data_IF_916022145730
#
_entry.id   IF_916022145730
#
_cell.length_a   1.000
_cell.length_b   1.000
_cell.length_c   1.000
_cell.angle_alpha   90.00
_cell.angle_beta   90.00
_cell.angle_gamma   90.00
#
_symmetry.space_group_name_H-M   'P 1'
#
loop_
_entity.id
_entity.type
_entity.pdbx_description
1 polymer ?
#
# COMPACT_ATOMS: atom_id res chain seq x y z
N UNK A 1 -12.05 4.42 -17.60
CA UNK A 1 -10.55 5.63 -18.01
C UNK A 1 -10.03 4.73 -17.27
N UNK A 2 -8.56 4.09 -18.21
CA UNK A 2 -7.14 3.83 -17.85
C UNK A 2 -6.35 5.33 -17.17
N UNK A 3 -6.25 5.42 -16.22
CA UNK A 3 -5.09 5.97 -15.88
C UNK A 3 -3.87 6.41 -15.88
N UNK A 4 -3.95 6.45 -17.45
CA UNK A 4 -1.95 6.76 -17.53
C UNK A 4 -1.56 8.00 -17.10
N UNK A 5 -0.58 7.32 -16.76
CA UNK A 5 0.67 8.34 -16.08
C UNK A 5 0.85 9.01 -17.18
N UNK A 6 1.11 10.64 -16.68
CA UNK A 6 1.63 11.48 -17.45
C UNK A 6 3.33 12.14 -17.14
N UNK A 7 2.71 12.47 -16.05
CA UNK A 7 3.82 13.33 -15.45
C UNK A 7 4.97 12.71 -14.66
N UNK A 8 4.97 11.98 -14.16
CA UNK A 8 5.54 10.34 -13.38
C UNK A 8 6.24 9.65 -14.48
N UNK A 9 5.97 9.08 -15.54
CA UNK A 9 6.81 8.14 -16.25
C UNK A 9 8.06 8.15 -16.56
N UNK A 10 8.60 9.40 -16.33
CA UNK A 10 9.93 9.35 -16.59
C UNK A 10 10.88 8.79 -15.52
N UNK A 11 10.29 8.74 -14.49
CA UNK A 11 10.74 7.61 -12.98
C UNK A 11 11.19 6.46 -13.36
N UNK A 12 10.23 5.44 -14.61
CA UNK A 12 10.38 4.34 -14.93
C UNK A 12 11.85 4.35 -15.45
N UNK A 13 12.03 5.19 -16.42
CA UNK A 13 13.97 5.20 -16.79
C UNK A 13 15.06 5.06 -16.20
N UNK A 14 14.50 5.24 -14.64
CA UNK A 14 15.87 5.26 -14.07
C UNK A 14 15.63 3.82 -13.18
N UNK A 15 15.03 3.20 -13.39
CA UNK A 15 14.35 1.79 -13.08
C UNK A 15 15.54 0.45 -13.75
N UNK A 16 15.93 -0.37 -12.58
CA UNK A 16 16.82 -1.18 -13.69
C UNK A 16 16.15 -2.30 -14.65
N UNK A 17 16.13 -2.48 -15.47
CA UNK A 17 15.96 -3.39 -16.33
C UNK A 17 15.09 -5.13 -15.76
N UNK A 18 14.18 -5.43 -15.96
CA UNK A 18 13.28 -6.60 -15.37
C UNK A 18 12.49 -6.86 -14.06
N UNK A 19 12.07 -5.58 -14.21
CA UNK A 19 10.37 -5.14 -13.25
C UNK A 19 9.25 -5.51 -14.12
N UNK A 20 8.48 -6.21 -13.33
CA UNK A 20 7.06 -6.03 -13.55
C UNK A 20 6.08 -4.92 -13.04
N UNK A 21 5.23 -4.47 -13.97
CA UNK A 21 4.19 -3.19 -13.52
C UNK A 21 2.84 -3.58 -13.92
N UNK A 22 2.45 -3.45 -12.70
CA UNK A 22 0.67 -3.58 -12.86
C UNK A 22 -0.12 -2.65 -12.26
N UNK A 23 -1.19 -2.13 -13.04
CA UNK A 23 -2.33 -1.25 -12.33
C UNK A 23 -2.38 -1.08 -11.00
N UNK A 24 -2.68 -0.14 -10.50
CA UNK A 24 -3.17 -0.29 -8.61
C UNK A 24 -3.47 0.80 -8.56
N UNK A 25 -4.16 0.98 -7.43
CA UNK A 25 -4.10 2.32 -6.78
C UNK A 25 -4.61 3.76 -7.45
N UNK A 26 -4.70 3.50 -9.16
CA UNK A 26 -5.26 4.55 -10.06
C UNK A 26 -3.78 5.12 -10.56
N UNK A 27 -2.83 4.74 -10.09
CA UNK A 27 -1.41 4.70 -11.17
C UNK A 27 -0.64 3.16 -11.09
N UNK A 28 0.32 2.91 -11.30
CA UNK A 28 1.14 2.22 -11.48
C UNK A 28 2.04 1.79 -10.77
N UNK A 29 1.67 0.52 -10.44
CA UNK A 29 2.51 -0.37 -9.58
C UNK A 29 3.70 -1.26 -9.95
N UNK A 30 5.13 -1.17 -9.38
CA UNK A 30 6.29 -1.33 -9.98
C UNK A 30 6.82 -2.73 -8.99
N UNK A 31 7.20 -3.93 -9.17
CA UNK A 31 8.06 -5.07 -8.75
C UNK A 31 8.93 -5.54 -9.33
N UNK A 32 10.05 -5.75 -8.42
CA UNK A 32 11.28 -5.94 -9.02
C UNK A 32 12.08 -7.29 -7.71
N UNK A 33 11.79 -8.47 -8.68
CA UNK A 33 12.07 -9.55 -7.71
C UNK A 33 11.00 -10.08 -6.66
N UNK A 34 9.84 -10.09 -7.28
CA UNK A 34 8.41 -10.63 -6.72
C UNK A 34 8.39 -9.19 -5.44
N UNK A 35 8.72 -8.46 -5.09
CA UNK A 35 8.74 -7.46 -4.20
C UNK A 35 8.14 -6.34 -4.48
N UNK A 36 7.05 -5.88 -4.17
CA UNK A 36 6.94 -4.18 -4.61
C UNK A 36 7.57 -3.07 -3.69
N UNK A 37 7.92 -2.64 -4.98
CA UNK A 37 8.73 -1.77 -4.33
C UNK A 37 8.66 -0.20 -4.96
N UNK A 38 7.55 0.20 -5.44
CA UNK A 38 7.46 1.16 -5.76
C UNK A 38 5.83 1.43 -6.35
N UNK A 39 4.86 2.73 -6.49
CA UNK A 39 3.63 2.62 -6.73
C UNK A 39 3.60 4.28 -6.90
N UNK A 40 3.42 4.27 -8.52
CA UNK A 40 3.62 5.47 -9.00
C UNK A 40 1.72 6.14 -8.68
N UNK A 41 1.11 7.23 -8.53
CA UNK A 41 0.00 7.83 -8.89
C UNK A 41 0.03 9.16 -9.21
N UNK A 42 -0.99 9.43 -10.05
CA UNK A 42 -1.37 10.90 -10.67
C UNK A 42 -2.30 11.29 -10.63
N UNK A 43 -3.10 11.53 -9.01
CA UNK A 43 -4.29 11.75 -8.89
C UNK A 43 -4.50 13.16 -8.00
N UNK A 44 -4.88 14.46 -8.43
CA UNK A 44 -4.93 15.57 -8.38
C UNK A 44 -5.84 15.65 -7.26
N UNK A 45 -6.02 16.74 -6.34
CA UNK A 45 -7.51 17.46 -5.67
C UNK A 45 -7.95 16.21 -4.33
N UNK A 46 -6.83 15.34 -3.75
CA UNK A 46 -6.97 14.27 -2.53
C UNK A 46 -6.45 15.07 -1.69
N UNK A 47 -6.72 15.84 -1.24
CA UNK A 47 -5.89 16.11 0.49
C UNK A 47 -6.43 15.36 1.96
N UNK A 48 -7.48 14.41 1.60
CA UNK A 48 -8.24 14.25 3.17
C UNK A 48 -8.32 12.79 3.18
N UNK A 49 -8.05 12.21 4.28
CA UNK A 49 -8.19 10.97 4.64
C UNK A 49 -8.61 11.03 6.15
N UNK A 50 -9.86 10.05 6.37
CA UNK A 50 -10.33 10.13 7.60
C UNK A 50 -10.64 11.22 8.57
N UNK A 51 -10.69 12.06 7.84
CA UNK A 51 -11.45 13.05 8.14
C UNK A 51 -10.03 14.08 8.70
N UNK A 52 -8.91 14.05 8.57
CA UNK A 52 -7.59 14.37 8.58
C UNK A 52 -7.09 14.83 7.53
N UNK A 53 -6.96 16.50 7.32
CA UNK A 53 -6.54 17.17 6.15
C UNK A 53 -4.76 17.03 5.93
N UNK A 54 -4.42 17.11 5.01
CA UNK A 54 -3.03 17.36 5.08
C UNK A 54 -2.66 18.17 3.99
N UNK A 55 -1.19 18.34 4.13
CA UNK A 55 -0.70 19.64 3.51
C UNK A 55 -0.18 19.43 2.45
N UNK A 56 -0.64 18.39 1.65
CA UNK A 56 0.32 17.54 0.59
C UNK A 56 -1.27 16.91 -0.21
N UNK A 57 -1.21 16.71 -1.69
CA UNK A 57 -1.92 15.54 -2.57
C UNK A 57 -1.23 14.28 -1.99
N UNK A 58 -2.43 13.48 -1.56
CA UNK A 58 -2.13 11.95 -1.47
C UNK A 58 -2.08 11.14 -2.36
N UNK A 59 -2.78 11.63 -3.57
CA UNK A 59 -2.39 10.56 -5.01
C UNK A 59 -2.02 10.75 -5.66
N UNK A 60 -0.78 12.19 -5.61
CA UNK A 60 -0.28 12.54 -6.65
C UNK A 60 1.24 12.64 -6.56
N UNK A 61 2.18 11.64 -6.88
CA UNK A 61 3.42 10.94 -6.40
C UNK A 61 3.71 10.03 -6.37
N UNK A 62 5.03 9.55 -5.34
CA UNK A 62 5.47 8.36 -5.40
C UNK A 62 5.31 7.81 -4.34
N UNK A 63 4.96 6.73 -3.82
CA UNK A 63 5.17 5.66 -2.94
C UNK A 63 6.05 4.73 -3.06
N UNK A 64 6.54 4.44 -1.89
CA UNK A 64 7.56 3.26 -1.52
C UNK A 64 7.38 2.37 -0.49
N UNK A 65 6.82 0.99 -0.82
CA UNK A 65 6.36 0.17 0.30
C UNK A 65 7.66 0.05 0.98
N UNK A 66 7.61 0.03 2.03
CA UNK A 66 8.46 -0.32 3.34
C UNK A 66 8.42 -1.65 4.20
N UNK A 67 9.25 -2.69 4.96
CA UNK A 67 8.66 -3.24 5.76
C UNK A 67 8.89 -2.23 7.13
N UNK A 68 7.86 -2.89 7.75
CA UNK A 68 7.97 -1.82 8.97
C UNK A 68 8.56 -1.50 9.95
N UNK A 69 9.94 -2.39 10.21
CA UNK A 69 11.32 -2.77 10.73
C UNK A 69 11.88 -1.81 10.03
N UNK A 70 11.85 -1.29 9.18
CA UNK A 70 13.13 -0.68 8.31
C UNK A 70 12.33 0.29 8.46
N UNK A 71 11.12 1.19 8.58
CA UNK A 71 10.19 2.56 8.59
C UNK A 71 11.45 3.34 9.04
N UNK A 72 12.16 3.07 10.38
CA UNK A 72 12.78 4.02 11.33
C UNK A 72 13.96 4.44 10.88
N UNK A 73 14.57 3.08 10.20
CA UNK A 73 15.98 3.43 9.31
C UNK A 73 15.87 4.48 8.02
N UNK A 74 14.94 4.23 7.43
CA UNK A 74 14.34 4.99 6.21
C UNK A 74 14.23 6.61 6.58
N UNK A 75 13.36 6.81 7.71
CA UNK A 75 13.14 8.08 7.94
C UNK A 75 14.18 9.09 8.53
N UNK A 76 15.38 8.47 8.92
CA UNK A 76 16.50 8.44 9.88
C UNK A 76 17.44 8.81 9.17
N UNK A 77 17.54 8.14 7.48
CA UNK A 77 18.52 8.47 6.27
C UNK A 77 17.87 9.60 5.48
N UNK A 78 16.65 9.42 4.81
CA UNK A 78 15.76 10.56 4.03
C UNK A 78 14.69 11.14 4.80
N UNK A 79 15.05 12.01 5.56
CA UNK A 79 14.19 13.47 5.99
C UNK A 79 12.76 13.97 5.26
N UNK A 80 13.29 13.72 3.83
CA UNK A 80 12.03 14.19 3.12
C UNK A 80 10.65 12.96 3.07
N UNK A 81 10.99 11.96 3.24
CA UNK A 81 10.34 11.01 3.25
C UNK A 81 8.74 10.87 4.24
N UNK A 82 7.45 10.96 4.24
CA UNK A 82 6.32 10.95 4.48
C UNK A 82 5.67 9.91 5.01
N UNK A 83 5.01 9.50 6.29
CA UNK A 83 4.25 8.55 6.02
C UNK A 83 2.58 8.56 5.31
N UNK A 84 2.66 7.86 4.25
CA UNK A 84 1.61 7.99 4.04
C UNK A 84 0.00 7.18 4.44
N UNK A 85 -0.69 8.64 4.37
CA UNK A 85 -1.93 8.11 5.61
C UNK A 85 -2.76 7.24 5.47
N UNK A 86 -3.43 6.56 3.89
CA UNK A 86 -3.95 5.44 3.44
C UNK A 86 -2.93 4.04 4.15
N UNK A 87 -1.42 4.40 4.50
CA UNK A 87 -0.86 3.04 4.96
C UNK A 87 0.12 2.89 5.34
N UNK A 88 0.35 2.82 6.55
CA UNK A 88 1.41 3.17 7.45
C UNK A 88 3.01 2.24 7.04
N UNK A 89 2.81 1.65 6.70
CA UNK A 89 4.02 0.65 5.85
C UNK A 89 4.50 1.25 4.27
N UNK A 90 3.20 2.55 4.36
CA UNK A 90 4.18 2.98 2.58
C UNK A 90 5.13 4.78 3.19
N UNK A 91 6.23 4.53 2.90
CA UNK A 91 6.46 6.51 2.22
C UNK A 91 6.42 6.65 1.32
N UNK A 92 6.10 8.06 1.12
CA UNK A 92 5.70 9.04 0.46
C UNK A 92 6.03 10.22 0.14
N UNK A 93 6.67 10.91 -1.45
CA UNK A 93 6.90 11.81 -1.70
C UNK A 93 6.36 12.72 -2.89
N UNK A 94 5.48 13.94 -2.05
CA UNK A 94 4.87 13.92 -3.16
C UNK A 94 5.28 15.03 -4.37
N UNK A 95 4.46 14.75 -5.08
CA UNK A 95 4.58 15.34 -6.30
C UNK A 95 5.16 16.71 -6.55
N UNK A 96 4.26 17.41 -5.76
CA UNK A 96 4.60 19.13 -5.59
C UNK A 96 5.72 19.59 -4.82
N UNK A 97 6.62 18.54 -4.29
CA UNK A 97 7.88 18.69 -3.13
C UNK A 97 8.77 19.54 -4.04
N UNK A 98 9.06 20.39 -3.76
CA UNK A 98 10.27 21.51 -4.73
C UNK A 98 11.42 20.48 -5.06
N UNK A 99 11.92 19.30 -4.26
CA UNK A 99 13.00 18.80 -4.53
C UNK A 99 12.63 17.47 -5.29
N UNK A 100 11.33 17.24 -5.42
CA UNK A 100 10.66 16.04 -5.98
C UNK A 100 11.44 15.05 -6.75
N UNK A 101 11.91 15.53 -7.57
CA UNK A 101 13.19 14.67 -8.68
C UNK A 101 13.81 14.37 -8.22
N UNK A 102 15.31 15.23 -6.88
CA UNK A 102 16.25 14.61 -6.60
C UNK A 102 15.61 13.58 -5.34
N UNK A 103 14.40 13.80 -4.97
CA UNK A 103 14.33 13.25 -3.94
C UNK A 103 13.86 11.58 -4.34
N UNK A 104 13.31 11.73 -5.26
CA UNK A 104 12.64 10.09 -6.05
C UNK A 104 14.03 9.67 -7.20
N UNK A 105 15.00 10.82 -7.22
CA UNK A 105 16.49 9.47 -7.65
C UNK A 105 17.17 9.09 -6.96
N UNK A 106 17.12 9.52 -5.54
CA UNK A 106 17.77 9.10 -4.47
C UNK A 106 17.07 7.65 -3.95
N UNK A 107 15.90 7.68 -3.96
CA UNK A 107 15.16 6.82 -3.90
C UNK A 107 15.24 5.72 -4.84
N UNK A 108 15.42 5.75 -5.75
CA UNK A 108 15.34 4.61 -7.10
C UNK A 108 16.51 4.25 -7.22
N UNK A 109 17.97 4.60 -6.47
CA UNK A 109 19.19 4.18 -6.58
C UNK A 109 19.14 3.31 -4.91
N UNK A 110 18.00 3.50 -4.31
CA UNK A 110 17.97 2.54 -3.46
C UNK A 110 17.43 1.29 -3.56
N UNK A 111 16.44 1.08 -4.54
CA UNK A 111 15.70 0.32 -5.51
C UNK A 111 16.45 -0.46 -6.03
N UNK A 112 17.47 0.07 -7.34
CA UNK A 112 17.96 -0.72 -7.64
C UNK A 112 19.32 -1.41 -6.58
N UNK A 113 19.89 -0.65 -5.72
CA UNK A 113 20.32 -1.58 -4.79
C UNK A 113 19.85 -2.97 -4.46
N UNK A 114 20.05 -4.34 -4.14
CA UNK A 114 19.83 -5.24 -3.34
C UNK A 114 19.62 -5.17 -2.06
N UNK A 115 18.48 -3.78 -1.07
CA UNK A 115 18.77 -3.68 0.38
C UNK A 115 17.00 -4.56 0.46
N UNK A 116 17.51 -5.67 1.29
CA UNK A 116 16.14 -6.24 1.60
C UNK A 116 15.13 -6.01 2.60
N UNK A 117 15.44 -4.85 2.95
CA UNK A 117 14.14 -3.72 4.18
C UNK A 117 13.69 -2.68 2.75
N UNK A 118 13.88 -2.79 1.39
CA UNK A 118 12.89 -2.08 0.66
C UNK A 118 12.04 -3.09 -0.07
N UNK A 119 10.86 -2.46 -0.45
CA UNK A 119 9.36 -3.10 -0.84
C UNK A 119 8.74 -4.27 -0.30
N UNK A 120 7.94 -4.42 -1.02
CA UNK A 120 7.12 -5.64 0.34
C UNK A 120 6.85 -7.19 -0.69
N UNK A 121 7.48 -8.36 -0.02
CA UNK A 121 7.24 -8.68 -0.56
C UNK A 121 5.66 -9.65 -0.77
N UNK A 122 5.66 -9.76 -1.93
CA UNK A 122 4.16 -9.87 -2.05
C UNK A 122 3.45 -11.00 -2.83
N UNK A 123 2.74 -11.96 -2.27
CA UNK A 123 2.61 -13.06 -2.17
C UNK A 123 1.31 -13.03 -4.04
N UNK A 124 2.45 -13.73 -4.92
CA UNK A 124 1.82 -13.68 -5.97
C UNK A 124 1.15 -14.72 -6.52
N UNK A 125 -0.46 -14.44 -5.64
CA UNK A 125 -1.27 -14.65 -6.57
C UNK A 125 -1.42 -14.38 -8.03
N UNK A 126 -1.19 -15.60 -8.80
CA UNK A 126 -1.10 -15.53 -9.90
C UNK A 126 -2.35 -14.95 -10.91
N UNK A 127 -2.51 -14.04 -12.34
CA UNK A 127 -3.39 -13.94 -12.98
C UNK A 127 -4.71 -14.13 -12.69
N UNK A 128 -5.61 -13.52 -11.86
CA UNK A 128 -6.94 -14.13 -11.80
C UNK A 128 -7.57 -13.68 -13.25
N UNK A 129 -7.29 -14.99 -14.39
CA UNK A 129 -8.00 -15.41 -15.58
C UNK A 129 -9.52 -15.16 -15.29
N UNK A 130 -10.11 -13.77 -15.76
CA UNK A 130 -11.33 -13.61 -15.45
C UNK A 130 -11.85 -14.60 -16.53
N UNK A 131 -12.30 -16.00 -16.34
CA UNK A 131 -12.23 -17.17 -17.56
C UNK A 131 -13.11 -18.54 -16.95
N UNK A 132 -13.22 -18.47 -15.09
CA UNK A 132 -13.77 -19.63 -14.70
C UNK A 132 -14.51 -19.36 -13.58
N UNK A 133 -15.98 -19.40 -13.99
CA UNK A 133 -17.13 -19.65 -12.76
C UNK A 133 -16.52 -20.22 -11.90
N UNK A 134 -16.06 -20.06 -10.64
CA UNK A 134 -15.49 -20.86 -9.28
C UNK A 134 -16.98 -21.08 -9.28
N UNK A 135 -17.25 -22.72 -8.93
CA UNK A 135 -18.77 -23.31 -8.28
C UNK A 135 -18.81 -22.94 -6.67
N UNK A 136 -19.77 -22.37 -6.58
CA UNK A 136 -20.16 -21.52 -5.46
C UNK A 136 -19.71 -22.28 -4.06
N UNK A 137 -18.74 -21.74 -3.25
CA UNK A 137 -18.54 -22.29 -2.23
C UNK A 137 -19.82 -22.47 -1.06
N UNK A 138 -19.93 -23.15 -0.84
CA UNK A 138 -20.93 -23.52 0.77
C UNK A 138 -20.62 -22.78 1.41
N UNK A 139 -21.40 -21.95 2.17
CA UNK A 139 -20.94 -21.51 3.47
C UNK A 139 -20.78 -22.46 3.96
N UNK A 140 -19.45 -22.81 4.91
CA UNK A 140 -19.25 -23.51 5.61
C UNK A 140 -19.67 -22.66 7.38
N UNK A 141 -20.63 -23.58 8.25
CA UNK A 141 -21.22 -22.90 9.41
C UNK A 141 -19.68 -22.45 10.73
N UNK A 142 -20.05 -21.46 10.72
CA UNK A 142 -18.91 -21.17 11.94
C UNK A 142 -19.43 -21.74 13.21
N UNK A 143 -18.40 -22.61 13.75
CA UNK A 143 -18.19 -23.25 15.04
C UNK A 143 -18.17 -22.22 16.21
N UNK A 144 -19.01 -22.03 16.99
CA UNK A 144 -18.95 -20.51 17.81
C UNK A 144 -18.45 -21.65 19.07
N UNK A 145 -16.77 -21.28 19.35
CA UNK A 145 -16.72 -21.50 20.75
C UNK A 145 -16.84 -20.95 21.96
N UNK A 146 -17.59 -20.84 22.53
CA UNK A 146 -17.99 -20.63 23.66
C UNK A 146 -17.15 -19.96 24.47
N UNK A 147 -17.35 -18.88 25.40
CA UNK A 147 -16.14 -18.96 26.39
C UNK A 147 -17.03 -17.84 27.63
N UNK A 148 -16.36 -18.54 28.69
CA UNK A 148 -17.14 -18.46 30.30
C UNK A 148 -17.97 -17.10 30.48
N UNK A 149 -17.58 -15.92 29.37
CA UNK A 149 -17.66 -14.56 29.71
C UNK A 149 -19.46 -14.56 29.03
N UNK A 150 -19.59 -15.62 28.12
CA UNK A 150 -21.14 -15.38 27.05
C UNK A 150 -22.45 -16.21 28.10
N UNK A 151 -21.97 -17.02 29.45
CA UNK A 151 -23.15 -17.97 29.89
C UNK A 151 -23.73 -16.83 30.92
N UNK A 152 -22.69 -15.84 31.43
CA UNK A 152 -23.08 -14.88 32.50
C UNK A 152 -24.24 -13.76 32.03
N UNK A 153 -23.79 -13.81 30.55
CA UNK A 153 -24.84 -12.41 30.10
C UNK A 153 -26.19 -12.86 29.53
N UNK A 154 -26.33 -14.57 29.46
CA UNK A 154 -27.61 -15.40 29.22
C UNK A 154 -28.45 -15.33 30.48
N UNK A 155 -27.58 -15.76 31.90
CA UNK A 155 -28.62 -16.28 33.01
C UNK A 155 -29.10 -14.39 33.49
N UNK A 156 -28.41 -13.54 33.61
CA UNK A 156 -29.01 -12.50 33.95
C UNK A 156 -30.14 -11.74 33.19
N UNK A 157 -30.32 -12.45 31.54
CA UNK A 157 -31.18 -12.07 31.00
C UNK A 157 -33.09 -12.72 30.96
N UNK A 158 -32.45 -13.81 31.90
CA UNK A 158 -33.67 -14.63 32.05
C UNK A 158 -34.08 -13.79 33.27
N UNK A 159 -33.71 -13.35 34.11
CA UNK A 159 -34.04 -12.90 35.42
C UNK A 159 -34.95 -11.48 35.41
N UNK A 160 -34.26 -11.02 34.36
CA UNK A 160 -35.45 -9.69 34.57
C UNK A 160 -36.63 -9.74 33.60
N UNK A 161 -37.26 -11.21 33.52
CA UNK A 161 -38.43 -11.63 32.76
C UNK A 161 -39.14 -11.92 33.86
N UNK A 162 -39.38 -11.64 34.97
CA UNK A 162 -40.42 -11.31 36.12
C UNK A 162 -41.49 -10.31 36.10
#
# INVERSE_FOLDING_TARGET
MENELKNLYWIEDLLLPGYDCAPKHGGMAYYVDMKLVMILVERKGLYEHKGVSYPFELWNGAIFPVEKKAQNAFFLKYLFLENHPANKDWLYIPAESEDFEDQVKQMIREVNKPNPLLGLTVKFDGPKVDGARAPAKKKAAKKVRATKKSENAYFLSIAKKK
#
